data_IF_299232555922
#
_entry.id   IF_299232555922
#
_cell.length_a   1.000
_cell.length_b   1.000
_cell.length_c   1.000
_cell.angle_alpha   90.00
_cell.angle_beta   90.00
_cell.angle_gamma   90.00
#
_symmetry.space_group_name_H-M   'P 1'
#
loop_
_entity.id
_entity.type
_entity.pdbx_description
1 polymer ?
#
# COMPACT_ATOMS: atom_id res chain seq x y z
N UNK A 1 23.41 10.68 7.43
CA UNK A 1 23.55 9.22 7.28
C UNK A 1 22.85 8.35 6.44
N UNK A 2 22.52 7.76 5.44
CA UNK A 2 21.73 7.22 4.93
C UNK A 2 22.09 5.49 4.92
N UNK A 3 20.53 4.95 5.77
CA UNK A 3 20.85 3.92 6.27
C UNK A 3 20.85 2.78 5.01
N UNK A 4 21.57 1.23 4.93
CA UNK A 4 21.13 1.12 3.65
C UNK A 4 20.22 -0.50 4.01
N UNK A 5 19.47 -0.63 3.64
CA UNK A 5 18.47 -1.97 3.68
C UNK A 5 18.84 -3.10 3.83
N UNK A 6 20.25 -3.09 3.04
CA UNK A 6 20.92 -4.71 3.24
C UNK A 6 21.57 -5.25 4.27
N UNK A 7 21.62 -4.23 5.51
CA UNK A 7 22.52 -4.64 6.58
C UNK A 7 21.12 -4.76 8.04
N UNK A 8 19.84 -4.64 7.63
CA UNK A 8 19.09 -4.71 8.44
C UNK A 8 19.20 -6.41 9.64
N UNK A 9 19.08 -6.25 10.88
CA UNK A 9 18.78 -7.88 11.82
C UNK A 9 17.22 -7.83 11.18
N UNK A 10 16.55 -9.11 11.24
CA UNK A 10 15.54 -9.52 11.36
C UNK A 10 14.40 -9.28 12.58
N UNK A 11 13.67 -8.32 11.95
CA UNK A 11 12.71 -7.85 12.93
C UNK A 11 12.58 -5.96 12.98
N UNK A 12 13.85 -5.89 12.90
CA UNK A 12 14.14 -4.26 12.63
C UNK A 12 13.82 -3.69 11.50
N UNK A 13 13.26 -2.22 11.92
CA UNK A 13 13.12 -1.35 10.95
C UNK A 13 14.01 -0.30 10.75
N UNK A 14 14.21 0.38 9.60
CA UNK A 14 14.61 1.15 9.85
C UNK A 14 13.96 2.19 8.59
N UNK A 15 14.66 3.95 8.95
CA UNK A 15 14.16 4.95 8.06
C UNK A 15 15.14 5.58 6.99
N UNK A 16 14.98 4.72 5.59
CA UNK A 16 16.00 5.21 4.43
C UNK A 16 15.99 6.25 4.05
N UNK A 17 15.00 7.05 3.70
CA UNK A 17 14.76 8.24 3.06
C UNK A 17 13.44 9.50 3.63
N UNK A 18 13.44 10.45 3.26
CA UNK A 18 12.41 11.67 3.40
C UNK A 18 11.36 11.32 2.01
N UNK A 19 10.35 11.66 2.13
CA UNK A 19 9.63 11.40 1.13
C UNK A 19 8.65 12.77 0.72
N UNK A 20 9.11 13.77 -0.18
CA UNK A 20 7.65 14.38 -0.18
C UNK A 20 6.54 14.06 -1.43
N UNK A 21 5.89 14.72 -1.24
CA UNK A 21 5.78 15.74 -0.27
C UNK A 21 5.19 15.72 1.62
N UNK A 22 5.10 14.24 1.97
CA UNK A 22 4.94 13.93 3.26
C UNK A 22 5.52 12.69 3.45
N UNK A 23 6.02 12.45 4.71
CA UNK A 23 6.47 11.24 5.01
C UNK A 23 7.63 10.43 4.68
N UNK A 24 8.09 9.35 5.10
CA UNK A 24 9.55 9.09 4.80
C UNK A 24 8.96 7.37 4.52
N UNK A 25 10.59 7.29 3.94
CA UNK A 25 10.33 5.72 2.88
C UNK A 25 11.23 4.87 4.28
N UNK A 26 10.57 3.73 4.87
CA UNK A 26 11.21 2.84 5.78
C UNK A 26 11.58 1.09 5.33
N UNK A 27 12.74 0.60 5.52
CA UNK A 27 12.54 -0.44 5.60
C UNK A 27 12.42 -1.47 6.42
N UNK A 28 12.04 -2.87 6.44
CA UNK A 28 11.67 -4.01 7.78
C UNK A 28 11.91 -5.17 7.22
N UNK A 29 12.90 -5.75 8.09
CA UNK A 29 13.60 -7.33 7.30
C UNK A 29 12.68 -8.33 8.23
N UNK A 30 12.08 -8.89 7.40
CA UNK A 30 11.08 -10.04 8.30
C UNK A 30 11.93 -11.07 8.64
N UNK A 31 10.70 -12.10 9.44
CA UNK A 31 12.03 -13.55 9.52
C UNK A 31 12.38 -13.71 8.79
N UNK A 32 11.69 -14.36 7.72
CA UNK A 32 12.01 -15.40 6.58
C UNK A 32 13.46 -14.64 5.93
N UNK A 33 13.77 -13.58 6.08
CA UNK A 33 15.11 -12.70 5.70
C UNK A 33 15.11 -11.98 4.40
N UNK A 34 13.36 -11.55 3.90
CA UNK A 34 13.09 -10.84 3.30
C UNK A 34 13.07 -9.13 3.40
N UNK A 35 13.20 -8.05 2.84
CA UNK A 35 13.05 -6.77 3.25
C UNK A 35 11.81 -6.42 2.45
N UNK A 36 11.18 -5.56 3.06
CA UNK A 36 9.57 -4.70 3.04
C UNK A 36 9.58 -3.17 3.02
N UNK A 37 9.84 -2.80 2.09
CA UNK A 37 9.20 -1.38 2.05
C UNK A 37 8.39 -0.50 2.68
N UNK A 38 7.82 0.58 3.38
CA UNK A 38 7.22 1.21 3.76
C UNK A 38 7.23 2.38 3.60
N UNK A 39 5.95 2.92 3.17
CA UNK A 39 5.67 4.69 3.21
C UNK A 39 5.20 4.86 5.03
N UNK A 40 5.93 5.30 5.42
CA UNK A 40 5.56 5.97 6.44
C UNK A 40 5.27 7.13 6.77
N UNK A 41 3.65 7.77 7.69
CA UNK A 41 3.11 9.27 7.74
C UNK A 41 2.52 9.35 8.78
N UNK A 42 2.38 10.62 9.47
CA UNK A 42 1.48 10.92 10.05
C UNK A 42 0.28 11.65 9.86
N UNK A 43 -0.59 11.58 10.72
CA UNK A 43 -1.78 12.16 10.23
C UNK A 43 -2.71 12.47 11.80
N UNK A 44 -2.49 13.64 12.49
CA UNK A 44 -3.38 13.62 13.59
C UNK A 44 -2.33 13.31 14.47
N UNK A 45 -2.59 12.44 15.76
CA UNK A 45 -1.54 12.01 16.53
C UNK A 45 -1.29 10.82 15.95
N UNK A 46 -1.75 9.96 14.72
CA UNK A 46 -1.36 8.22 14.46
C UNK A 46 -0.13 8.56 13.42
N UNK A 47 0.56 7.82 13.40
CA UNK A 47 1.54 7.11 12.81
C UNK A 47 1.70 6.23 11.55
N UNK A 48 1.01 5.93 10.39
CA UNK A 48 0.93 4.87 9.67
C UNK A 48 2.12 4.16 8.86
N UNK A 49 1.40 2.95 8.75
CA UNK A 49 2.54 2.57 7.79
C UNK A 49 1.57 1.36 6.52
N UNK A 50 1.95 2.55 5.13
CA UNK A 50 1.29 1.19 4.08
C UNK A 50 2.37 0.63 3.26
N UNK A 51 2.23 -0.34 3.36
CA UNK A 51 3.61 -1.54 2.46
C UNK A 51 3.37 -1.03 1.20
N UNK A 52 4.87 -1.21 0.51
CA UNK A 52 4.92 -0.72 -0.96
C UNK A 52 5.53 -2.31 -1.41
N UNK A 53 5.95 -3.02 -0.76
CA UNK A 53 6.23 -4.42 -1.20
C UNK A 53 7.95 -4.64 -1.37
N UNK A 54 8.36 -5.54 -1.40
CA UNK A 54 9.49 -6.63 -1.50
C UNK A 54 10.98 -5.99 -2.21
N UNK A 55 11.91 -5.54 -1.46
CA UNK A 55 13.14 -4.85 -1.58
C UNK A 55 13.62 -6.38 -2.83
N UNK A 56 13.85 -5.90 -3.79
CA UNK A 56 15.08 -6.57 -4.78
C UNK A 56 15.95 -6.43 -4.83
N UNK A 57 17.04 -6.83 -4.36
CA UNK A 57 18.77 -6.93 -4.24
C UNK A 57 19.59 -7.09 -5.22
N UNK A 58 18.81 -7.36 -6.79
CA UNK A 58 19.21 -7.99 -8.35
C UNK A 58 18.38 -6.57 -8.86
N UNK A 59 17.78 -5.79 -8.73
CA UNK A 59 17.28 -5.04 -9.22
C UNK A 59 18.20 -3.47 -9.80
N UNK A 60 18.15 -2.87 -10.39
CA UNK A 60 19.00 -1.54 -10.84
C UNK A 60 18.93 -0.65 -9.76
N UNK A 61 20.09 -0.02 -8.94
CA UNK A 61 19.69 0.93 -8.00
C UNK A 61 19.21 1.68 -8.44
N UNK A 62 19.14 2.29 -9.73
CA UNK A 62 18.11 3.96 -10.13
C UNK A 62 17.02 3.14 -10.57
N UNK A 63 17.02 1.73 -11.24
CA UNK A 63 15.76 1.72 -11.67
C UNK A 63 14.32 2.34 -10.78
N UNK A 64 13.82 3.38 -11.61
CA UNK A 64 12.34 4.06 -10.81
C UNK A 64 10.64 3.15 -10.74
N UNK A 65 11.25 2.06 -11.35
CA UNK A 65 10.05 1.16 -11.52
C UNK A 65 10.25 -0.18 -10.97
N UNK A 66 8.77 -0.84 -10.55
CA UNK A 66 9.00 -2.02 -9.86
C UNK A 66 9.15 -3.09 -10.91
N UNK A 67 10.31 -4.07 -10.57
CA UNK A 67 10.40 -5.21 -11.33
C UNK A 67 9.46 -6.89 -11.04
N UNK A 68 9.94 -7.78 -11.40
CA UNK A 68 9.18 -8.83 -10.89
C UNK A 68 9.22 -9.44 -9.76
N UNK A 69 10.30 -9.12 -9.25
CA UNK A 69 10.66 -9.56 -7.96
C UNK A 69 10.63 -8.51 -6.99
N UNK A 70 10.08 -7.67 -6.92
CA UNK A 70 9.63 -6.21 -6.18
C UNK A 70 10.97 -5.05 -6.51
N UNK A 71 11.09 -4.10 -5.93
CA UNK A 71 11.32 -2.82 -5.52
C UNK A 71 12.53 -2.51 -5.86
N UNK A 72 13.59 -1.61 -6.32
CA UNK A 72 14.69 -0.97 -6.17
C UNK A 72 14.51 0.18 -4.91
N UNK A 73 15.27 0.26 -4.59
CA UNK A 73 15.11 1.68 -3.10
C UNK A 73 14.77 2.80 -4.08
N UNK A 74 14.93 2.76 -5.35
CA UNK A 74 15.00 4.48 -6.34
C UNK A 74 13.08 4.00 -6.53
N UNK A 75 12.92 2.55 -6.96
CA UNK A 75 11.42 2.45 -7.22
C UNK A 75 10.80 2.66 -6.03
N UNK A 76 11.00 2.16 -5.00
CA UNK A 76 10.49 2.29 -3.58
C UNK A 76 10.32 3.93 -2.98
N UNK A 77 11.41 4.82 -3.38
CA UNK A 77 10.75 5.90 -3.30
C UNK A 77 10.08 6.90 -4.38
N UNK A 78 9.82 6.39 -5.79
CA UNK A 78 8.94 6.67 -6.23
C UNK A 78 7.33 6.41 -5.98
N UNK A 79 7.37 5.02 -5.94
CA UNK A 79 5.91 4.45 -5.07
C UNK A 79 5.38 5.29 -3.91
N UNK A 80 6.69 5.59 -2.85
CA UNK A 80 6.37 6.31 -1.91
C UNK A 80 5.71 8.20 -1.97
N UNK A 81 6.50 8.19 -2.98
CA UNK A 81 5.95 9.80 -3.46
C UNK A 81 4.29 9.82 -4.27
N UNK A 82 4.16 9.09 -4.93
CA UNK A 82 2.93 9.10 -5.51
C UNK A 82 1.57 8.47 -3.97
N UNK A 83 2.55 7.62 -3.13
CA UNK A 83 0.95 7.21 -2.00
C UNK A 83 1.21 8.85 -1.17
N UNK A 84 2.29 9.80 -1.06
CA UNK A 84 2.57 10.89 -0.42
C UNK A 84 1.58 12.10 -1.14
N UNK A 85 1.71 12.00 -2.16
CA UNK A 85 0.58 13.06 -3.19
C UNK A 85 -0.51 12.65 -2.95
N UNK A 86 -1.21 11.18 -3.00
CA UNK A 86 -2.26 10.96 -2.71
C UNK A 86 -2.99 10.86 -1.03
N UNK A 87 -2.56 11.06 -0.38
CA UNK A 87 -2.41 11.45 0.95
C UNK A 87 -2.51 12.79 0.71
N UNK A 88 -1.42 14.13 0.53
CA UNK A 88 -1.83 15.08 0.47
C UNK A 88 -3.04 15.67 -0.36
N UNK A 89 -3.43 15.25 -1.53
CA UNK A 89 -5.19 15.52 -2.21
C UNK A 89 -5.62 15.03 -1.37
N UNK A 90 -5.85 14.16 -0.36
CA UNK A 90 -6.89 13.70 0.47
C UNK A 90 -7.01 13.70 2.07
N UNK A 91 -6.00 14.49 2.20
CA UNK A 91 -5.45 15.51 3.64
C UNK A 91 -6.80 15.91 4.60
N UNK A 92 -7.32 16.30 3.64
CA UNK A 92 -8.55 17.14 4.18
C UNK A 92 -9.90 16.27 4.63
N UNK A 93 -9.93 15.14 4.12
CA UNK A 93 -10.81 14.68 4.28
C UNK A 93 -10.24 12.75 4.93
N UNK A 94 -9.34 13.56 5.81
CA UNK A 94 -8.21 12.31 6.54
C UNK A 94 -7.65 11.21 5.99
N UNK A 95 -6.90 11.89 4.89
CA UNK A 95 -5.99 10.92 4.29
C UNK A 95 -5.75 10.31 3.08
N UNK A 96 -5.21 9.17 3.23
CA UNK A 96 -4.96 8.09 2.37
C UNK A 96 -5.53 6.89 2.92
N UNK A 97 -5.64 6.84 4.94
CA UNK A 97 -6.11 5.81 5.13
C UNK A 97 -8.17 6.20 4.66
N UNK A 98 -8.52 7.64 4.84
CA UNK A 98 -9.70 7.73 4.79
C UNK A 98 -9.93 7.13 3.66
N UNK A 99 -9.31 7.32 2.56
CA UNK A 99 -9.47 7.11 1.04
C UNK A 99 -9.59 5.23 0.84
N UNK A 100 -8.78 4.98 1.80
CA UNK A 100 -8.59 3.25 1.39
C UNK A 100 -10.01 2.64 2.50
N UNK A 101 -10.47 3.18 3.53
CA UNK A 101 -11.84 2.93 4.00
C UNK A 101 -12.82 2.92 3.11
N UNK A 102 -12.61 4.24 2.64
CA UNK A 102 -14.17 4.56 1.22
C UNK A 102 -14.32 3.93 0.17
N UNK A 103 -12.62 3.20 -0.45
CA UNK A 103 -12.87 2.33 -1.35
C UNK A 103 -13.12 0.90 -0.99
N UNK A 104 -12.80 0.57 0.33
CA UNK A 104 -13.16 -0.64 0.50
C UNK A 104 -14.76 -1.24 1.02
N UNK A 105 -15.07 -0.11 1.33
CA UNK A 105 -16.53 0.35 1.85
C UNK A 105 -17.24 0.17 0.75
N UNK A 106 -17.16 1.12 -0.55
CA UNK A 106 -17.77 1.17 -2.37
C UNK A 106 -17.62 -0.47 -2.47
N UNK A 107 -16.71 -1.17 -2.39
CA UNK A 107 -16.43 -2.36 -3.28
C UNK A 107 -17.01 -3.51 -2.30
N UNK A 108 -17.75 -3.42 -1.10
CA UNK A 108 -18.32 -4.06 -0.13
C UNK A 108 -19.80 -3.98 -0.30
N UNK A 109 -19.92 -2.41 -0.94
CA UNK A 109 -21.18 -2.48 -0.87
C UNK A 109 -22.04 -2.78 -2.27
N UNK A 110 -20.77 -3.01 -3.36
CA UNK A 110 -21.00 -3.63 -4.62
C UNK A 110 -21.23 -5.20 -4.85
N UNK A 111 -20.41 -5.62 -4.01
CA UNK A 111 -20.49 -7.00 -3.85
C UNK A 111 -22.07 -7.41 -3.40
N UNK A 112 -22.01 -6.63 -1.87
CA UNK A 112 -23.26 -6.81 -1.55
C UNK A 112 -24.60 -6.86 -2.59
N UNK A 113 -24.80 -5.88 -3.92
CA UNK A 113 -25.72 -5.12 -4.60
C UNK A 113 -25.76 -6.44 -5.84
N UNK A 114 -24.48 -6.90 -6.03
CA UNK A 114 -24.47 -8.03 -7.10
C UNK A 114 -25.13 -9.44 -6.15
N UNK A 115 -24.55 -9.79 -5.10
CA UNK A 115 -24.88 -10.83 -4.84
C UNK A 115 -26.43 -11.20 -4.73
N UNK A 116 -27.40 -9.47 -4.26
CA UNK A 116 -28.73 -9.61 -4.06
C UNK A 116 -29.61 -9.33 -5.27
N UNK A 117 -28.99 -8.76 -6.43
CA UNK A 117 -29.50 -8.74 -7.77
C UNK A 117 -29.11 -10.60 -8.23
N UNK A 118 -28.49 -11.05 -8.07
CA UNK A 118 -28.34 -11.89 -8.58
C UNK A 118 -29.36 -13.34 -8.01
N UNK A 119 -29.32 -13.29 -6.13
CA UNK A 119 -30.53 -14.05 -5.54
C UNK A 119 -32.16 -13.34 -6.14
N UNK A 120 -31.90 -12.33 -6.43
CA UNK A 120 -33.43 -11.92 -6.90
C UNK A 120 -33.72 -12.14 -8.22
N UNK A 121 -32.62 -12.32 -9.02
CA UNK A 121 -32.90 -13.26 -10.55
C UNK A 121 -33.21 -14.65 -10.85
N UNK A 122 -32.55 -15.25 -9.83
CA UNK A 122 -32.91 -16.66 -9.16
C UNK A 122 -33.87 -17.35 -8.64
N UNK A 123 -34.56 -15.95 -7.96
CA UNK A 123 -36.28 -16.23 -7.41
C UNK A 123 -36.99 -16.07 -8.25
N UNK A 124 -36.79 -14.83 -9.37
CA UNK A 124 -37.72 -14.45 -10.60
C UNK A 124 -37.63 -15.77 -11.30
N UNK A 125 -36.31 -16.38 -11.78
CA UNK A 125 -36.22 -17.28 -12.82
C UNK A 125 -37.09 -18.71 -11.99
N UNK A 126 -36.88 -18.79 -10.89
CA UNK A 126 -37.75 -20.17 -10.57
C UNK A 126 -39.68 -19.87 -9.66
N UNK A 127 -39.66 -18.87 -10.21
CA UNK A 127 -41.27 -18.54 -10.01
C UNK A 127 -41.49 -18.48 -11.30
N UNK A 128 -41.12 -18.60 -12.62
CA UNK A 128 -41.17 -18.67 -13.88
C UNK A 128 -41.45 -20.08 -14.28
N UNK A 129 -40.73 -21.29 -13.53
CA UNK A 129 -40.75 -22.65 -14.30
C UNK A 129 -41.75 -23.08 -13.01
N UNK A 130 -43.02 -22.66 -12.75
CA UNK A 130 -44.01 -22.95 -12.14
C UNK A 130 -45.37 -22.95 -12.98
#
# INVERSE_FOLDING_TARGET
>A
MRRSANTLKPGQFVGLEKVKPSGSLGARRVLNGSVNFFWRYTIGQKTERVAIGDYDPSAPPKSVMPGPKGYSIAAAVRAAQDLAITHQQNKESGGYRALLKAETQAKADAKRAASKAAADAEAVKAAQDW
#
